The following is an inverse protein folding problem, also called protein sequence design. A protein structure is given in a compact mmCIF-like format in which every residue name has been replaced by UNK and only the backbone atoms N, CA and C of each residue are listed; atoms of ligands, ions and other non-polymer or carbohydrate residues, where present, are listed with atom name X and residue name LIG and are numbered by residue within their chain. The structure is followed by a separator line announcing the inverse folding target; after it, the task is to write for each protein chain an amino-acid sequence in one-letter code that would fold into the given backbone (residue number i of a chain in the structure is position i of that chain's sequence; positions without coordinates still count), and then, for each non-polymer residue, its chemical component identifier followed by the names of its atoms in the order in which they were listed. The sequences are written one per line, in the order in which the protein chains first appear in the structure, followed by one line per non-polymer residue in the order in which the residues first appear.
data_IF_652955042524
#
_entry.id   IF_652955042524
#
_cell.length_a   1.000
_cell.length_b   1.000
_cell.length_c   1.000
_cell.angle_alpha   90.00
_cell.angle_beta   90.00
_cell.angle_gamma   90.00
#
_symmetry.space_group_name_H-M   'P 1'
#
loop_
_entity.id
_entity.type
_entity.pdbx_description
1 polymer ?
#
# COMPACT_ATOMS: atom_id res chain seq x y z
N UNK A 1 15.56 39.43 -19.49
CA UNK A 1 16.05 37.82 -18.90
C UNK A 1 16.06 36.64 -20.07
N UNK A 2 16.97 35.82 -19.96
CA UNK A 2 17.59 34.95 -21.19
C UNK A 2 17.10 33.81 -20.82
N UNK A 3 16.52 32.62 -21.19
CA UNK A 3 16.68 31.43 -21.07
C UNK A 3 17.16 30.20 -22.62
N UNK A 4 18.05 29.70 -21.99
CA UNK A 4 18.47 28.83 -23.22
C UNK A 4 18.44 27.01 -22.38
N UNK A 5 18.30 26.44 -23.42
CA UNK A 5 18.56 25.07 -22.96
C UNK A 5 19.71 24.57 -24.12
N UNK A 6 20.78 23.97 -23.34
CA UNK A 6 21.95 22.89 -24.29
C UNK A 6 21.32 21.05 -23.85
N UNK A 7 21.47 20.64 -24.71
CA UNK A 7 21.82 19.06 -24.58
C UNK A 7 22.85 18.59 -23.41
N UNK A 8 22.60 17.95 -22.55
CA UNK A 8 23.54 17.46 -21.37
C UNK A 8 23.71 15.77 -21.55
N UNK A 9 23.97 14.68 -22.62
CA UNK A 9 23.80 13.62 -22.71
C UNK A 9 22.59 13.07 -23.30
N UNK A 10 21.99 12.05 -23.67
CA UNK A 10 21.09 11.31 -23.53
C UNK A 10 19.72 11.34 -22.45
N UNK A 11 18.75 11.77 -23.11
CA UNK A 11 17.07 12.25 -22.69
C UNK A 11 17.94 13.29 -21.32
N UNK A 12 18.74 14.16 -21.04
CA UNK A 12 19.18 15.42 -20.10
C UNK A 12 19.37 16.46 -20.70
N UNK A 13 19.43 17.53 -19.98
CA UNK A 13 19.56 19.13 -20.80
C UNK A 13 19.89 19.78 -19.55
N UNK A 14 20.64 21.30 -20.20
CA UNK A 14 20.47 22.02 -18.67
C UNK A 14 19.68 22.97 -19.40
N UNK A 15 19.08 23.70 -18.45
CA UNK A 15 18.43 25.14 -18.65
C UNK A 15 18.90 25.89 -18.11
N UNK A 16 19.28 27.19 -18.74
CA UNK A 16 20.09 28.33 -18.20
C UNK A 16 19.52 29.56 -18.35
N UNK A 17 19.52 30.31 -17.15
CA UNK A 17 18.69 31.18 -17.11
C UNK A 17 19.71 32.52 -16.54
N UNK A 18 19.41 33.22 -17.38
CA UNK A 18 20.02 34.58 -17.01
C UNK A 18 19.48 35.54 -16.95
N UNK A 19 19.17 36.01 -15.44
CA UNK A 19 18.69 37.48 -15.14
C UNK A 19 19.52 38.57 -15.12
N UNK A 20 18.70 39.67 -15.44
CA UNK A 20 19.23 41.03 -15.66
C UNK A 20 18.37 41.68 -13.99
N UNK A 21 19.24 42.79 -13.81
CA UNK A 21 18.82 43.13 -12.96
C UNK A 21 17.38 43.97 -12.48
N UNK A 22 17.04 44.23 -14.08
CA UNK A 22 15.87 45.18 -14.18
C UNK A 22 14.50 44.01 -14.22
N UNK A 23 14.96 42.73 -14.45
CA UNK A 23 13.54 41.67 -14.17
C UNK A 23 13.42 41.42 -12.69
N UNK A 24 14.04 41.50 -11.99
CA UNK A 24 13.47 41.13 -10.60
C UNK A 24 13.65 42.82 -9.50
N UNK A 25 14.65 43.85 -10.06
CA UNK A 25 14.62 44.74 -8.89
C UNK A 25 12.98 45.27 -8.68
N UNK A 26 11.97 45.64 -9.51
CA UNK A 26 10.38 46.38 -9.10
C UNK A 26 9.53 44.99 -8.24
N UNK A 27 10.24 43.95 -8.02
CA UNK A 27 9.78 43.32 -7.28
C UNK A 27 10.13 43.60 -5.95
N UNK A 28 11.41 43.08 -5.89
CA UNK A 28 12.64 43.74 -4.63
C UNK A 28 12.18 44.65 -3.82
N UNK A 29 11.76 46.00 -5.17
CA UNK A 29 11.35 46.99 -4.07
C UNK A 29 10.27 47.09 -3.78
N UNK A 30 8.76 46.60 -4.71
CA UNK A 30 7.51 46.47 -3.82
C UNK A 30 7.80 45.73 -2.55
N UNK A 31 8.41 44.36 -2.32
CA UNK A 31 8.35 43.68 -0.98
C UNK A 31 8.97 44.36 -0.34
N UNK A 32 9.80 45.19 -0.34
CA UNK A 32 10.57 46.12 0.57
C UNK A 32 10.03 47.43 1.03
N UNK A 33 8.81 47.91 -0.19
CA UNK A 33 7.94 48.59 0.87
C UNK A 33 6.81 47.81 1.24
N UNK A 34 6.46 47.08 1.15
CA UNK A 34 5.77 46.40 2.11
C UNK A 34 6.41 45.40 3.70
N UNK A 35 7.05 45.54 3.65
CA UNK A 35 8.00 45.04 4.67
C UNK A 35 8.48 46.44 5.35
N UNK A 36 8.80 47.67 4.87
CA UNK A 36 8.45 48.87 5.70
C UNK A 36 7.44 48.79 6.81
N UNK A 37 6.18 48.81 5.71
CA UNK A 37 4.74 48.88 6.62
C UNK A 37 4.79 48.29 7.55
N UNK A 38 4.93 47.06 7.50
CA UNK A 38 5.00 46.13 8.81
C UNK A 38 6.16 46.24 9.81
N UNK A 39 7.17 46.84 9.55
CA UNK A 39 8.18 47.09 10.13
C UNK A 39 7.91 47.62 11.68
N UNK A 40 8.28 47.24 12.58
CA UNK A 40 8.07 47.93 14.13
C UNK A 40 10.13 48.01 14.78
N UNK A 41 10.09 49.35 14.55
CA UNK A 41 11.68 49.63 15.01
C UNK A 41 11.93 50.71 16.57
N UNK A 42 12.46 50.14 17.33
CA UNK A 42 12.72 51.52 18.29
C UNK A 42 13.07 52.58 17.67
N UNK A 43 11.95 54.04 18.28
CA UNK A 43 12.62 55.39 17.69
C UNK A 43 11.98 55.35 16.76
N UNK A 44 11.17 54.43 15.97
CA UNK A 44 9.94 55.00 14.93
C UNK A 44 8.65 54.69 14.78
N UNK A 45 7.91 55.77 14.46
CA UNK A 45 6.42 54.81 14.20
C UNK A 45 6.88 54.43 12.90
N UNK A 46 5.37 52.81 13.54
CA UNK A 46 5.25 51.38 12.26
C UNK A 46 5.08 52.00 10.73
N UNK A 47 5.71 51.86 10.31
CA UNK A 47 5.71 52.11 8.86
C UNK A 47 6.57 53.26 8.15
N UNK A 48 7.08 54.13 9.47
CA UNK A 48 7.77 55.06 9.13
C UNK A 48 9.14 55.19 8.87
N UNK A 49 9.81 53.73 8.98
CA UNK A 49 11.17 53.15 8.74
C UNK A 49 11.43 54.00 7.53
N UNK A 50 13.27 54.52 8.09
CA UNK A 50 13.68 55.43 6.41
C UNK A 50 13.82 53.92 5.60
N UNK A 51 13.80 53.99 4.78
CA UNK A 51 13.39 53.04 3.16
C UNK A 51 15.22 52.37 3.17
N UNK A 52 16.29 53.23 3.71
CA UNK A 52 17.70 52.93 3.20
C UNK A 52 17.66 51.88 4.24
N UNK A 53 17.52 52.18 5.88
CA UNK A 53 17.54 50.89 6.58
C UNK A 53 16.95 50.17 6.60
N UNK A 54 15.88 49.55 6.23
CA UNK A 54 14.58 48.41 5.36
C UNK A 54 15.81 47.85 4.87
N UNK A 55 16.14 48.53 3.76
CA UNK A 55 17.25 48.01 2.42
C UNK A 55 18.54 47.25 2.78
N UNK A 56 18.92 48.01 4.28
CA UNK A 56 20.15 47.62 5.20
C UNK A 56 20.03 46.29 5.85
N UNK A 57 18.67 46.05 6.41
CA UNK A 57 18.31 45.05 7.28
C UNK A 57 17.96 43.89 6.30
N UNK A 58 17.05 44.29 5.15
CA UNK A 58 16.24 43.17 4.67
C UNK A 58 16.82 43.11 3.14
N UNK A 59 17.36 43.79 2.98
CA UNK A 59 17.49 43.95 1.28
C UNK A 59 18.03 43.02 0.75
N UNK A 60 19.11 42.27 1.23
CA UNK A 60 20.15 41.17 0.96
C UNK A 60 18.84 39.68 0.88
N UNK A 61 18.28 39.55 1.65
CA UNK A 61 17.37 38.63 1.78
C UNK A 61 16.23 38.65 1.10
N UNK A 62 15.57 40.18 1.11
CA UNK A 62 14.01 39.92 0.12
C UNK A 62 15.06 39.87 -1.73
N UNK A 63 15.97 39.99 -1.68
CA UNK A 63 16.96 40.10 -3.42
C UNK A 63 16.79 38.63 -3.86
N UNK A 64 17.41 37.79 -2.59
CA UNK A 64 17.57 36.52 -2.81
C UNK A 64 16.01 35.68 -2.73
N UNK A 65 15.39 36.20 -2.39
CA UNK A 65 14.06 35.72 -2.07
C UNK A 65 13.27 35.47 -3.21
N UNK A 66 13.32 37.30 -3.83
CA UNK A 66 12.55 37.39 -4.77
C UNK A 66 13.30 36.87 -6.46
N UNK A 67 14.55 36.71 -6.19
CA UNK A 67 15.17 36.38 -7.32
C UNK A 67 14.89 34.58 -7.26
N UNK A 68 15.25 33.93 -6.30
CA UNK A 68 14.51 32.84 -6.34
C UNK A 68 13.24 32.41 -6.91
N UNK A 69 11.85 33.35 -6.78
CA UNK A 69 11.00 32.79 -7.15
C UNK A 69 10.31 33.39 -8.52
N UNK A 70 11.44 34.41 -8.75
CA UNK A 70 11.49 34.85 -10.49
C UNK A 70 12.32 33.92 -11.17
N UNK A 71 13.07 33.42 -10.67
CA UNK A 71 13.99 32.11 -11.40
C UNK A 71 12.88 31.04 -11.50
N UNK A 72 12.10 30.44 -10.34
CA UNK A 72 11.63 29.24 -10.50
C UNK A 72 10.05 29.36 -10.85
N UNK A 73 9.38 30.85 -11.62
CA UNK A 73 8.44 30.77 -12.21
C UNK A 73 8.79 30.70 -13.74
N UNK A 74 10.31 31.69 -13.67
CA UNK A 74 10.71 31.88 -15.69
C UNK A 74 11.21 30.40 -15.98
N UNK A 75 11.55 29.58 -14.87
CA UNK A 75 11.79 27.93 -15.06
C UNK A 75 11.13 26.89 -15.62
N UNK A 76 9.24 27.48 -15.25
CA UNK A 76 8.43 26.59 -14.74
C UNK A 76 7.57 26.70 -16.29
N UNK A 77 7.54 28.23 -16.51
CA UNK A 77 7.21 29.08 -17.77
C UNK A 77 7.80 28.57 -18.90
N UNK A 78 9.08 28.34 -18.77
CA UNK A 78 10.00 27.56 -20.25
C UNK A 78 9.39 26.48 -20.20
N UNK A 79 9.16 25.82 -19.47
CA UNK A 79 9.11 24.00 -19.77
C UNK A 79 7.89 23.80 -20.12
N UNK A 80 6.81 24.59 -19.55
CA UNK A 80 5.64 24.51 -19.97
C UNK A 80 5.46 25.23 -21.93
N UNK A 81 5.54 26.09 -21.80
CA UNK A 81 5.58 26.89 -23.19
C UNK A 81 6.54 26.03 -24.05
N UNK A 82 7.65 25.16 -24.24
CA UNK A 82 8.35 24.63 -24.54
C UNK A 82 7.76 23.08 -25.18
N UNK A 83 6.92 22.68 -24.14
CA UNK A 83 6.18 21.54 -23.79
C UNK A 83 7.52 20.75 -23.38
N UNK A 84 8.38 20.95 -22.65
CA UNK A 84 9.26 19.44 -22.27
C UNK A 84 8.70 18.48 -21.33
N UNK A 85 8.75 17.60 -21.48
CA UNK A 85 8.31 16.31 -20.41
C UNK A 85 9.35 16.09 -19.61
N UNK A 86 9.39 16.50 -18.55
CA UNK A 86 10.38 16.22 -17.56
C UNK A 86 9.85 15.61 -16.50
N UNK A 87 11.35 14.40 -16.13
CA UNK A 87 11.04 13.81 -15.33
C UNK A 87 11.58 14.06 -14.13
N UNK A 88 11.11 14.17 -12.81
CA UNK A 88 11.30 14.48 -11.94
C UNK A 88 11.26 16.14 -11.80
N UNK A 89 12.15 16.74 -10.96
CA UNK A 89 12.25 18.33 -10.94
C UNK A 89 13.25 18.66 -11.24
N UNK A 90 13.61 19.66 -12.05
CA UNK A 90 14.97 20.39 -12.48
C UNK A 90 15.64 20.40 -11.22
N UNK A 91 17.14 19.96 -11.28
CA UNK A 91 17.87 20.43 -10.03
C UNK A 91 18.80 21.50 -10.57
N UNK A 92 18.74 22.79 -9.25
CA UNK A 92 20.03 22.94 -9.12
C UNK A 92 21.64 22.44 -9.60
N UNK A 93 22.35 23.28 -10.72
CA UNK A 93 23.46 22.40 -10.99
C UNK A 93 24.81 23.75 -10.40
N UNK A 94 24.82 23.13 -9.30
CA UNK A 94 26.05 23.49 -8.38
C UNK A 94 26.94 23.43 -8.86
N UNK A 95 27.69 23.09 -9.97
CA UNK A 95 29.00 23.29 -10.75
C UNK A 95 29.13 24.01 -11.75
N UNK A 96 28.09 24.72 -12.45
CA UNK A 96 27.78 25.59 -12.97
C UNK A 96 27.78 27.25 -12.54
N UNK A 97 26.83 27.02 -11.34
CA UNK A 97 26.32 28.46 -11.01
C UNK A 97 27.47 28.31 -9.84
N UNK A 98 27.49 30.01 -9.86
CA UNK A 98 28.54 30.73 -9.78
C UNK A 98 27.99 31.08 -7.95
N UNK A 99 28.98 31.54 -7.08
CA UNK A 99 28.60 31.93 -6.10
C UNK A 99 27.84 33.49 -6.24
N UNK A 100 26.70 33.94 -5.89
CA UNK A 100 25.94 35.04 -6.30
C UNK A 100 26.22 36.28 -5.33
N UNK A 101 26.85 37.07 -5.67
CA UNK A 101 26.96 38.28 -4.85
C UNK A 101 25.81 39.62 -5.46
N UNK A 102 24.52 39.02 -4.41
CA UNK A 102 23.63 40.52 -5.10
C UNK A 102 23.60 41.63 -5.89
N UNK A 103 25.08 42.22 -4.79
CA UNK A 103 25.41 43.64 -4.24
C UNK A 103 26.04 44.01 -5.55
N UNK A 104 26.73 43.28 -6.39
CA UNK A 104 27.90 43.56 -7.60
C UNK A 104 27.05 43.35 -8.91
N UNK A 105 26.66 42.73 -8.91
CA UNK A 105 26.02 41.47 -10.04
C UNK A 105 24.88 42.61 -11.16
N UNK A 106 25.71 42.21 -12.16
CA UNK A 106 25.31 42.80 -13.69
C UNK A 106 23.87 42.13 -13.91
N UNK A 107 24.72 40.40 -14.01
CA UNK A 107 23.43 40.11 -14.36
C UNK A 107 23.39 38.30 -13.34
N UNK A 108 22.68 37.80 -13.42
CA UNK A 108 22.90 36.36 -12.58
C UNK A 108 22.42 34.85 -13.25
N UNK A 109 23.51 34.42 -13.60
CA UNK A 109 23.45 33.01 -14.29
C UNK A 109 23.04 31.91 -13.60
N UNK A 110 21.95 30.70 -13.40
CA UNK A 110 21.60 30.24 -13.08
C UNK A 110 21.42 28.78 -13.74
N UNK A 111 21.86 27.72 -13.49
CA UNK A 111 21.67 26.43 -14.01
C UNK A 111 20.92 25.24 -13.47
N UNK A 112 20.20 24.58 -14.33
CA UNK A 112 19.21 23.62 -14.14
C UNK A 112 19.24 22.30 -14.52
N UNK A 113 19.91 21.11 -14.05
CA UNK A 113 19.63 20.04 -14.56
C UNK A 113 18.36 19.46 -14.88
N UNK A 114 17.51 18.88 -16.36
CA UNK A 114 16.68 18.40 -16.07
C UNK A 114 16.36 16.97 -16.98
N UNK A 115 15.69 16.18 -16.52
CA UNK A 115 15.60 14.74 -17.26
C UNK A 115 14.66 14.80 -18.16
N UNK A 116 14.32 14.14 -19.17
CA UNK A 116 13.47 14.42 -20.60
C UNK A 116 13.03 13.34 -20.43
N UNK A 117 11.85 12.99 -20.93
CA UNK A 117 11.10 12.06 -20.80
C UNK A 117 11.14 11.74 -22.71
N UNK A 118 11.78 10.12 -22.81
CA UNK A 118 11.66 10.19 -24.32
C UNK A 118 9.79 10.17 -24.59
N UNK A 119 10.19 10.23 -26.58
CA UNK A 119 9.16 9.81 -27.40
C UNK A 119 9.11 8.38 -27.58
N UNK A 120 7.71 7.70 -27.28
CA UNK A 120 7.65 6.35 -27.55
C UNK A 120 5.87 6.07 -27.79
N UNK A 121 5.59 5.15 -28.31
CA UNK A 121 4.40 5.33 -28.44
C UNK A 121 3.76 3.84 -28.00
N UNK A 122 2.68 3.80 -27.53
CA UNK A 122 1.51 2.60 -26.81
C UNK A 122 0.52 2.41 -27.43
N UNK A 123 0.59 0.84 -28.05
CA UNK A 123 -0.25 0.07 -29.19
C UNK A 123 -0.87 -1.07 -28.37
N UNK A 124 -1.85 -0.86 -27.82
CA UNK A 124 -2.89 -2.14 -27.66
C UNK A 124 -2.95 -3.20 -28.17
N UNK A 125 -3.25 -2.59 -29.75
CA UNK A 125 -3.48 -3.52 -30.63
C UNK A 125 -2.91 -3.95 -31.46
N UNK A 126 -1.38 -4.09 -31.29
CA UNK A 126 -0.34 -3.76 -32.33
C UNK A 126 -0.29 -5.53 -32.56
N UNK A 127 0.03 -5.93 -34.08
CA UNK A 127 0.46 -6.89 -34.43
C UNK A 127 1.48 -8.11 -33.24
N UNK A 128 0.81 -9.04 -32.73
CA UNK A 128 1.86 -9.95 -32.00
C UNK A 128 1.89 -9.50 -30.04
N UNK A 129 1.74 -8.46 -30.49
CA UNK A 129 1.13 -8.03 -28.19
C UNK A 129 -0.43 -9.17 -28.07
N UNK A 130 -0.34 -10.12 -27.57
CA UNK A 130 -0.72 -11.20 -26.98
C UNK A 130 -0.32 -11.41 -25.44
N UNK A 131 -1.19 -11.38 -25.34
CA UNK A 131 -1.21 -11.70 -23.49
C UNK A 131 -1.67 -13.34 -23.09
N UNK A 132 -1.25 -13.70 -21.71
CA UNK A 132 -2.04 -15.09 -21.62
C UNK A 132 -3.13 -14.71 -20.82
N UNK A 133 -3.94 -15.23 -20.87
CA UNK A 133 -5.57 -14.93 -19.67
C UNK A 133 -5.72 -16.07 -19.08
N UNK A 134 -4.90 -16.29 -17.74
CA UNK A 134 -5.15 -17.68 -16.97
C UNK A 134 -6.70 -17.51 -16.29
N UNK A 135 -7.65 -18.41 -16.66
CA UNK A 135 -9.07 -18.81 -16.62
C UNK A 135 -8.89 -19.34 -15.50
N UNK A 136 -8.89 -19.28 -13.98
CA UNK A 136 -8.72 -20.31 -12.89
C UNK A 136 -10.13 -21.00 -12.78
N UNK A 137 -9.78 -22.40 -12.96
CA UNK A 137 -11.32 -23.56 -12.74
C UNK A 137 -11.57 -23.91 -11.83
N UNK A 138 -12.73 -23.60 -11.35
CA UNK A 138 -13.30 -23.94 -9.79
C UNK A 138 -13.92 -25.74 -9.84
N UNK A 139 -12.76 -26.23 -9.24
CA UNK A 139 -13.01 -27.50 -8.95
C UNK A 139 -13.88 -28.13 -8.05
N UNK A 140 -14.94 -29.05 -8.10
CA UNK A 140 -15.64 -30.26 -7.03
C UNK A 140 -14.30 -30.37 -5.79
N UNK A 141 -13.74 -29.95 -5.92
CA UNK A 141 -12.65 -30.26 -4.53
C UNK A 141 -12.74 -28.53 -3.69
N UNK A 142 -12.41 -27.74 -4.44
CA UNK A 142 -12.47 -26.44 -3.66
C UNK A 142 -14.15 -25.87 -3.26
N UNK A 143 -14.60 -26.40 -4.03
CA UNK A 143 -16.88 -26.20 -3.31
C UNK A 143 -16.65 -27.02 -2.03
N UNK A 144 -16.02 -28.24 -1.80
CA UNK A 144 -16.04 -29.13 -1.18
C UNK A 144 -15.45 -28.52 0.26
N UNK A 145 -13.95 -27.59 -0.31
CA UNK A 145 -13.11 -27.28 0.80
C UNK A 145 -14.02 -25.95 1.54
N UNK A 146 -14.57 -25.09 0.88
CA UNK A 146 -15.44 -24.11 0.83
C UNK A 146 -16.12 -24.56 1.71
N UNK A 147 -17.09 -25.64 1.38
CA UNK A 147 -18.47 -25.97 2.29
C UNK A 147 -18.46 -26.11 3.45
N UNK A 148 -16.47 -27.38 3.93
CA UNK A 148 -16.29 -27.53 5.01
C UNK A 148 -16.15 -26.21 5.68
N UNK A 149 -15.10 -25.20 5.46
CA UNK A 149 -14.99 -24.08 5.84
C UNK A 149 -15.97 -23.56 6.53
N UNK A 150 -17.31 -23.03 5.61
CA UNK A 150 -18.68 -22.82 6.16
C UNK A 150 -19.30 -23.82 7.52
N UNK A 151 -19.20 -24.83 7.44
CA UNK A 151 -19.65 -25.57 8.03
C UNK A 151 -19.12 -25.17 9.49
N UNK A 152 -17.67 -25.30 9.35
CA UNK A 152 -16.56 -24.94 10.90
C UNK A 152 -17.13 -23.29 11.19
N UNK A 153 -17.45 -22.31 10.31
CA UNK A 153 -17.52 -21.16 10.81
C UNK A 153 -18.39 -20.55 11.06
N UNK A 154 -20.16 -21.77 11.02
CA UNK A 154 -21.12 -21.29 11.14
C UNK A 154 -21.96 -22.51 12.10
N UNK A 155 -20.83 -23.20 12.66
CA UNK A 155 -21.29 -23.99 13.68
C UNK A 155 -21.48 -23.19 14.85
N UNK A 156 -22.07 -24.54 15.99
CA UNK A 156 -22.26 -24.07 17.10
C UNK A 156 -21.31 -24.45 18.68
N UNK A 157 -20.95 -23.83 19.08
CA UNK A 157 -20.31 -23.82 20.43
C UNK A 157 -20.55 -24.87 21.39
N UNK A 158 -20.98 -25.89 21.51
CA UNK A 158 -21.39 -26.76 23.08
C UNK A 158 -20.70 -26.79 23.88
N UNK A 159 -20.77 -26.68 25.70
CA UNK A 159 -20.03 -26.94 26.89
C UNK A 159 -20.29 -28.06 27.47
N UNK A 160 -19.84 -29.04 26.60
CA UNK A 160 -20.25 -30.54 27.63
C UNK A 160 -19.92 -31.05 28.58
N UNK A 161 -19.94 -31.63 29.49
CA UNK A 161 -20.27 -31.90 30.77
C UNK A 161 -18.12 -32.65 30.69
N UNK A 162 -18.12 -33.28 29.89
CA UNK A 162 -16.73 -34.11 29.57
C UNK A 162 -15.99 -34.01 28.22
N UNK A 163 -14.95 -34.14 28.30
CA UNK A 163 -14.38 -33.61 27.11
C UNK A 163 -13.74 -35.23 26.11
N UNK A 164 -14.04 -34.73 24.97
CA UNK A 164 -13.71 -35.88 24.26
C UNK A 164 -12.48 -35.81 22.79
N UNK A 165 -12.30 -36.41 22.39
CA UNK A 165 -11.55 -36.43 20.64
C UNK A 165 -11.96 -34.98 19.86
N UNK A 166 -10.90 -34.04 19.91
CA UNK A 166 -11.38 -33.39 18.92
C UNK A 166 -12.01 -31.86 19.92
N UNK A 167 -12.51 -31.96 21.04
CA UNK A 167 -12.87 -30.28 21.79
C UNK A 167 -11.56 -29.85 22.23
N UNK A 168 -11.64 -28.56 22.46
CA UNK A 168 -11.04 -27.53 23.24
C UNK A 168 -11.24 -27.53 24.79
N UNK A 169 -10.10 -27.37 25.28
CA UNK A 169 -10.40 -27.00 26.84
C UNK A 169 -9.58 -25.96 26.95
N UNK A 170 -10.69 -25.29 27.86
CA UNK A 170 -9.84 -23.91 28.56
C UNK A 170 -9.42 -24.10 29.72
N UNK A 171 -8.64 -23.33 30.44
CA UNK A 171 -8.06 -23.48 31.98
C UNK A 171 -6.49 -22.85 32.52
N UNK A 172 -6.82 -23.34 33.45
CA UNK A 172 -5.40 -22.30 33.78
C UNK A 172 -4.56 -23.19 34.61
N UNK A 173 -2.97 -22.60 33.78
CA UNK A 173 -1.70 -23.54 33.77
C UNK A 173 -1.12 -22.74 35.31
N UNK A 174 -0.80 -23.51 35.86
CA UNK A 174 -0.14 -23.12 37.46
C UNK A 174 1.44 -23.93 37.62
N UNK A 175 2.13 -23.10 37.57
CA UNK A 175 3.86 -23.69 37.55
C UNK A 175 4.15 -24.51 38.55
N UNK A 176 4.91 -25.93 37.84
CA UNK A 176 5.16 -26.69 39.72
C UNK A 176 7.11 -27.02 39.63
N UNK A 177 7.53 -27.40 40.23
CA UNK A 177 8.56 -27.48 41.22
C UNK A 177 8.52 -28.60 40.36
N UNK A 178 10.05 -29.02 40.56
CA UNK A 178 10.71 -30.60 40.18
C UNK A 178 9.78 -31.85 41.58
N UNK A 179 8.98 -31.95 42.26
CA UNK A 179 8.66 -32.38 43.41
C UNK A 179 7.26 -32.29 42.92
N UNK A 180 6.88 -31.60 41.87
CA UNK A 180 5.13 -31.61 42.02
C UNK A 180 4.86 -30.75 42.66
N UNK A 181 5.06 -29.70 42.97
CA UNK A 181 4.47 -28.95 44.31
C UNK A 181 4.60 -27.28 43.11
N UNK A 182 3.57 -26.59 43.75
CA UNK A 182 3.17 -25.21 43.36
C UNK A 182 4.42 -24.36 43.39
N UNK A 183 4.49 -23.81 42.30
CA UNK A 183 6.15 -22.58 42.80
C UNK A 183 5.19 -21.29 43.40
N UNK A 184 5.59 -20.76 44.40
CA UNK A 184 5.01 -19.80 45.15
C UNK A 184 5.58 -18.33 44.02
N UNK A 185 4.48 -17.51 43.44
CA UNK A 185 5.30 -16.58 42.80
C UNK A 185 5.40 -17.10 41.16
N UNK A 186 5.59 -18.41 41.14
CA UNK A 186 5.77 -18.41 39.51
C UNK A 186 4.59 -18.20 38.27
N UNK A 187 4.51 -19.43 37.16
CA UNK A 187 3.64 -18.81 36.51
C UNK A 187 2.45 -19.09 35.72
N UNK A 188 0.99 -18.41 36.25
CA UNK A 188 -0.20 -18.16 36.40
C UNK A 188 -0.50 -17.76 35.27
N UNK A 189 -1.26 -18.69 34.07
CA UNK A 189 -1.89 -18.16 33.16
C UNK A 189 -3.37 -18.97 32.77
N UNK A 190 -4.28 -18.37 32.38
CA UNK A 190 -5.45 -18.89 31.62
C UNK A 190 -4.96 -18.55 30.13
N UNK A 191 -5.33 -20.28 29.54
CA UNK A 191 -5.48 -20.60 27.94
C UNK A 191 -6.21 -21.60 27.87
N UNK A 192 -6.40 -21.21 26.20
CA UNK A 192 -7.47 -22.87 25.70
C UNK A 192 -6.46 -23.05 24.64
N UNK A 193 -6.40 -24.59 24.37
CA UNK A 193 -5.59 -25.32 23.46
C UNK A 193 -6.81 -26.31 22.80
N UNK A 194 -6.57 -26.82 22.01
CA UNK A 194 -7.49 -28.15 21.16
C UNK A 194 -6.51 -29.51 21.82
N UNK A 195 -7.59 -30.00 22.59
CA UNK A 195 -6.64 -31.60 22.65
C UNK A 195 -5.94 -31.75 21.56
N UNK A 196 -6.64 -31.85 20.23
CA UNK A 196 -5.53 -32.79 19.15
C UNK A 196 -4.37 -32.16 18.71
N UNK A 197 -3.77 -30.78 19.38
CA UNK A 197 -3.09 -29.79 19.01
C UNK A 197 -2.01 -30.31 19.68
N UNK A 198 -1.85 -31.10 20.82
CA UNK A 198 -1.35 -32.11 21.13
C UNK A 198 -0.81 -32.92 20.98
N UNK A 199 0.62 -33.06 20.56
CA UNK A 199 1.69 -34.07 19.64
C UNK A 199 1.92 -35.43 19.87
N UNK A 200 1.48 -35.42 21.46
CA UNK A 200 1.65 -37.10 22.15
C UNK A 200 0.37 -37.38 22.29
N UNK A 201 0.07 -38.76 21.91
CA UNK A 201 -1.77 -39.63 21.78
C UNK A 201 -1.91 -39.67 23.53
N UNK A 202 -0.66 -40.45 23.98
CA UNK A 202 -0.44 -40.36 25.86
C UNK A 202 -1.21 -38.87 26.26
N UNK A 203 -0.39 -37.93 26.50
CA UNK A 203 -1.34 -36.83 26.37
C UNK A 203 -2.75 -36.31 26.51
N UNK A 204 -3.10 -36.59 25.36
CA UNK A 204 -4.49 -36.22 24.43
C UNK A 204 -5.40 -37.09 25.40
N UNK A 205 -5.13 -38.69 25.58
CA UNK A 205 -5.92 -39.27 26.76
C UNK A 205 -5.79 -38.96 27.85
N UNK A 206 -4.94 -38.09 28.75
CA UNK A 206 -5.18 -37.32 29.79
C UNK A 206 -6.66 -36.79 30.04
N UNK A 207 -6.84 -35.79 28.74
CA UNK A 207 -8.43 -35.10 29.08
C UNK A 207 -9.15 -36.17 28.64
N UNK A 208 -8.89 -36.87 28.09
CA UNK A 208 -10.74 -37.74 27.47
C UNK A 208 -11.67 -37.92 28.53
N UNK A 209 -12.69 -37.65 28.84
CA UNK A 209 -13.73 -37.80 30.00
C UNK A 209 -13.53 -36.80 31.19
N UNK A 210 -12.89 -35.98 31.03
CA UNK A 210 -12.04 -35.40 32.10
C UNK A 210 -13.29 -33.73 32.01
N UNK A 211 -14.08 -33.45 33.15
CA UNK A 211 -14.82 -32.64 33.22
C UNK A 211 -13.97 -30.99 34.08
N UNK A 212 -14.94 -29.99 33.77
CA UNK A 212 -14.31 -28.86 34.39
C UNK A 212 -14.01 -29.25 35.98
N UNK A 213 -13.47 -29.06 36.39
CA UNK A 213 -12.27 -28.48 38.10
C UNK A 213 -10.99 -29.59 37.54
N UNK A 214 -11.21 -30.60 36.57
CA UNK A 214 -10.24 -31.84 36.67
C UNK A 214 -9.14 -31.36 36.41
N UNK A 215 -8.07 -31.42 37.13
CA UNK A 215 -6.14 -30.75 37.44
C UNK A 215 -5.71 -31.98 36.49
N UNK A 216 -4.92 -31.57 35.59
CA UNK A 216 -3.76 -33.04 34.43
C UNK A 216 -2.42 -31.86 35.02
N UNK A 217 -1.48 -32.88 34.79
CA UNK A 217 0.16 -32.67 34.95
C UNK A 217 -0.05 -32.56 33.60
N UNK A 218 1.25 -31.75 32.87
CA UNK A 218 1.84 -31.57 31.85
C UNK A 218 2.68 -30.85 31.27
N UNK A 219 3.68 -31.20 30.83
CA UNK A 219 4.87 -30.02 29.88
C UNK A 219 4.30 -30.18 29.17
N UNK A 220 4.12 -28.56 28.95
CA UNK A 220 3.60 -27.98 27.84
C UNK A 220 4.94 -28.05 26.35
N UNK A 221 5.87 -27.93 26.87
CA UNK A 221 6.94 -27.62 25.69
C UNK A 221 7.01 -29.60 25.11
N UNK A 222 6.81 -30.45 26.03
CA UNK A 222 6.54 -32.12 25.42
C UNK A 222 5.69 -32.28 25.03
N UNK A 223 3.99 -31.31 25.49
CA UNK A 223 3.12 -31.82 24.53
C UNK A 223 2.61 -30.98 23.22
N UNK A 224 3.45 -30.09 23.55
CA UNK A 224 2.70 -28.96 22.00
C UNK A 224 3.80 -29.15 20.87
N UNK A 225 5.60 -29.41 21.56
CA UNK A 225 6.41 -29.16 20.43
C UNK A 225 6.44 -27.98 19.69
N UNK A 226 5.86 -27.32 20.25
CA UNK A 226 6.29 -25.69 19.41
C UNK A 226 6.56 -24.46 20.27
N UNK A 227 7.60 -23.70 20.44
CA UNK A 227 7.59 -22.96 21.61
C UNK A 227 7.18 -21.39 21.59
N UNK A 228 6.86 -21.12 20.50
CA UNK A 228 5.69 -19.89 20.36
C UNK A 228 4.36 -20.32 21.08
N UNK A 229 3.88 -21.31 20.61
CA UNK A 229 2.82 -21.60 20.89
C UNK A 229 2.42 -21.72 22.31
N UNK A 230 3.58 -22.81 23.33
CA UNK A 230 3.56 -22.68 24.34
C UNK A 230 3.84 -21.22 25.16
N UNK A 231 4.45 -20.15 24.75
CA UNK A 231 4.62 -18.65 25.16
C UNK A 231 3.35 -18.36 25.12
N UNK A 232 2.58 -18.62 24.08
CA UNK A 232 1.23 -18.31 24.13
C UNK A 232 0.38 -18.07 24.72
N UNK A 233 0.19 -19.30 25.38
CA UNK A 233 -0.79 -19.91 25.86
C UNK A 233 -0.39 -20.19 27.52
N UNK A 234 1.44 -19.30 28.09
CA UNK A 234 1.84 -19.23 29.68
C UNK A 234 1.54 -17.96 29.63
N UNK A 235 1.46 -17.19 28.56
CA UNK A 235 1.75 -15.82 28.23
C UNK A 235 3.13 -15.45 28.03
N UNK A 236 2.84 -13.97 27.59
CA UNK A 236 4.15 -12.82 27.82
C UNK A 236 5.61 -12.51 28.99
N UNK A 237 6.33 -13.05 28.30
CA UNK A 237 7.59 -12.73 29.13
C UNK A 237 8.02 -14.24 30.08
N UNK A 238 7.62 -15.00 30.17
CA UNK A 238 7.93 -16.37 30.34
C UNK A 238 9.23 -16.76 29.92
N UNK A 239 10.36 -16.73 31.34
CA UNK A 239 11.89 -17.27 31.20
C UNK A 239 11.57 -18.81 30.36
N UNK A 240 12.89 -18.92 30.29
CA UNK A 240 13.45 -20.64 29.39
C UNK A 240 13.45 -21.37 31.03
N UNK A 241 13.38 -21.30 31.93
CA UNK A 241 13.47 -22.84 32.92
C UNK A 241 11.59 -22.66 33.41
N UNK A 242 10.98 -21.49 33.25
CA UNK A 242 9.34 -21.87 33.33
C UNK A 242 8.58 -22.82 32.03
N UNK A 243 9.71 -22.34 30.94
CA UNK A 243 9.09 -22.82 29.69
C UNK A 243 9.18 -24.24 29.50
N UNK A 244 10.37 -24.94 30.36
CA UNK A 244 10.14 -26.24 30.18
C UNK A 244 10.41 -27.01 31.74
N UNK A 245 9.26 -26.53 32.38
CA UNK A 245 8.50 -26.72 33.55
C UNK A 245 7.66 -27.57 33.71
N UNK A 246 6.95 -28.48 34.71
CA UNK A 246 5.81 -28.85 34.29
C UNK A 246 4.93 -28.16 35.19
N UNK A 247 3.55 -28.19 34.41
CA UNK A 247 2.36 -27.36 35.30
C UNK A 247 1.13 -28.38 35.47
N UNK A 248 0.54 -27.91 36.73
CA UNK A 248 -0.95 -28.24 36.32
C UNK A 248 -2.11 -27.39 36.06
N UNK A 249 -2.51 -28.14 34.82
CA UNK A 249 -3.76 -27.67 34.00
C UNK A 249 -5.35 -27.79 34.35
N UNK A 250 -6.18 -26.82 34.91
CA UNK A 250 -7.05 -26.23 35.80
C UNK A 250 -8.50 -26.86 34.87
N UNK A 251 -8.97 -27.52 34.24
CA UNK A 251 -9.93 -27.48 33.23
C UNK A 251 -10.78 -26.63 33.71
N UNK A 252 -11.21 -24.81 33.11
CA UNK A 252 -12.56 -24.10 33.56
C UNK A 252 -13.77 -24.26 32.75
N UNK A 253 -12.89 -24.96 30.99
CA UNK A 253 -13.98 -24.83 30.09
C UNK A 253 -13.86 -26.10 29.38
N UNK A 254 -15.13 -26.75 28.85
CA UNK A 254 -14.58 -27.83 27.37
C UNK A 254 -15.46 -27.16 26.60
N UNK A 255 -15.11 -26.73 25.33
CA UNK A 255 -15.53 -26.40 24.22
C UNK A 255 -15.83 -27.46 22.62
N UNK A 256 -16.56 -27.83 22.69
CA UNK A 256 -16.95 -28.44 21.31
C UNK A 256 -17.24 -27.99 20.62
N UNK A 257 -16.51 -27.35 19.11
CA UNK A 257 -17.01 -26.98 17.88
C UNK A 257 -17.99 -28.07 16.93
N UNK A 258 -19.66 -27.83 16.96
CA UNK A 258 -20.33 -28.39 16.07
C UNK A 258 -20.08 -28.14 15.00
N UNK A 259 -19.61 -28.88 13.84
CA UNK A 259 -20.56 -28.08 12.75
C UNK A 259 -21.73 -27.88 11.74
N UNK A 260 -21.80 -26.84 11.38
CA UNK A 260 -23.23 -26.31 11.20
C UNK A 260 -24.04 -27.43 9.96
N UNK A 261 -25.03 -28.17 10.44
CA UNK A 261 -26.13 -28.74 9.37
C UNK A 261 -26.27 -28.10 8.29
N UNK A 262 -26.39 -28.23 7.14
CA UNK A 262 -26.26 -27.96 6.08
C UNK A 262 -27.55 -27.88 5.58
N UNK A 263 -28.71 -26.72 5.87
CA UNK A 263 -29.94 -26.77 6.09
C UNK A 263 -30.58 -25.17 6.00
N UNK A 264 -31.53 -25.23 5.72
CA UNK A 264 -32.41 -23.43 5.08
C UNK A 264 -31.55 -22.18 6.03
N UNK A 265 -31.33 -22.52 7.36
CA UNK A 265 -31.36 -21.74 8.39
C UNK A 265 -29.23 -21.23 8.29
N UNK A 266 -28.73 -22.51 8.19
CA UNK A 266 -27.19 -21.92 7.53
C UNK A 266 -26.84 -21.41 6.44
N UNK A 267 -27.95 -22.32 5.15
CA UNK A 267 -28.11 -21.44 3.68
C UNK A 267 -27.86 -19.25 4.24
N UNK A 268 -28.78 -19.41 4.84
CA UNK A 268 -29.65 -17.81 5.11
C UNK A 268 -28.80 -16.97 6.04
N UNK A 269 -27.99 -17.74 6.56
CA UNK A 269 -26.94 -17.53 7.55
C UNK A 269 -25.47 -16.79 6.70
N UNK A 270 -25.32 -17.76 5.84
CA UNK A 270 -24.16 -17.58 4.63
C UNK A 270 -24.31 -16.70 3.60
N UNK A 271 -25.80 -16.15 2.97
CA UNK A 271 -26.34 -15.89 2.29
C UNK A 271 -27.47 -15.51 2.36
N UNK A 272 -28.10 -14.30 2.92
CA UNK A 272 -28.68 -13.42 3.51
C UNK A 272 -29.89 -13.10 2.52
N UNK A 273 -29.90 -12.57 1.16
CA UNK A 273 -30.09 -11.85 0.51
C UNK A 273 -30.69 -13.09 -0.81
N UNK A 274 -30.04 -14.43 -0.67
CA UNK A 274 -30.63 -15.55 -1.70
C UNK A 274 -31.67 -16.45 -0.90
N UNK A 275 -32.44 -17.12 -1.61
CA UNK A 275 -33.47 -18.09 -1.48
C UNK A 275 -33.34 -19.11 -1.67
N UNK A 276 -32.22 -19.91 -0.82
CA UNK A 276 -31.43 -21.37 -1.06
C UNK A 276 -32.15 -22.31 -0.56
N UNK A 277 -32.64 -23.46 -0.98
CA UNK A 277 -33.46 -24.33 -0.22
C UNK A 277 -33.04 -25.74 -0.67
N UNK A 278 -31.88 -26.39 -1.39
CA UNK A 278 -31.38 -27.27 -1.39
C UNK A 278 -29.41 -26.92 -1.43
N UNK A 279 -29.35 -28.11 -0.66
CA UNK A 279 -27.49 -28.09 -0.87
C UNK A 279 -26.97 -28.35 -2.05
N UNK A 280 -27.73 -28.38 -3.61
CA UNK A 280 -27.03 -28.52 -4.67
C UNK A 280 -27.16 -26.53 -5.02
N UNK A 281 -28.41 -26.06 -4.47
CA UNK A 281 -28.10 -24.88 -4.98
C UNK A 281 -27.53 -23.78 -4.44
N UNK A 282 -26.90 -24.49 -2.84
CA UNK A 282 -25.98 -23.61 -2.00
C UNK A 282 -24.75 -23.96 -2.46
N UNK A 283 -24.23 -25.30 -3.07
CA UNK A 283 -22.72 -25.80 -3.80
C UNK A 283 -22.79 -24.59 -5.29
N UNK A 284 -24.09 -24.34 -5.80
CA UNK A 284 -23.91 -23.64 -7.11
C UNK A 284 -23.29 -22.45 -6.78
N UNK A 285 -23.94 -21.90 -5.82
CA UNK A 285 -23.97 -20.27 -5.24
C UNK A 285 -22.80 -20.20 -4.70
N UNK A 286 -21.50 -21.43 -3.97
CA UNK A 286 -20.56 -20.92 -3.89
C UNK A 286 -19.44 -21.25 -4.56
N UNK A 287 -19.76 -22.28 -5.72
CA UNK A 287 -19.38 -21.79 -7.37
C UNK A 287 -19.00 -20.85 -8.24
N UNK A 288 -20.02 -20.35 -8.00
CA UNK A 288 -20.50 -19.08 -8.59
C UNK A 288 -19.90 -17.91 -7.66
N UNK A 289 -19.65 -17.56 -6.20
CA UNK A 289 -19.00 -17.16 -5.61
C UNK A 289 -17.42 -17.01 -5.90
N UNK A 290 -16.88 -18.13 -5.87
CA UNK A 290 -15.33 -19.01 -6.11
C UNK A 290 -14.89 -18.24 -7.89
N UNK A 291 -15.72 -18.91 -9.08
CA UNK A 291 -15.75 -18.17 -9.86
C UNK A 291 -15.59 -17.19 -10.12
N UNK A 292 -16.24 -15.77 -9.34
CA UNK A 292 -16.44 -14.43 -9.35
C UNK A 292 -14.90 -13.80 -8.65
N UNK A 293 -14.44 -14.75 -7.97
CA UNK A 293 -13.04 -14.42 -7.04
C UNK A 293 -11.81 -14.74 -7.90
N UNK A 294 -12.03 -15.98 -8.32
CA UNK A 294 -11.09 -16.13 -9.29
C UNK A 294 -11.07 -15.34 -10.45
N UNK A 295 -12.05 -14.97 -11.21
CA UNK A 295 -12.00 -13.88 -12.29
C UNK A 295 -11.40 -12.82 -11.83
N UNK A 296 -11.39 -11.86 -10.93
CA UNK A 296 -10.89 -10.99 -10.24
C UNK A 296 -9.47 -11.42 -10.46
N UNK A 297 -9.12 -12.45 -9.26
CA UNK A 297 -7.33 -12.64 -9.66
C UNK A 297 -6.75 -13.08 -11.17
N UNK A 298 -7.98 -13.74 -11.78
CA UNK A 298 -7.31 -13.35 -13.52
C UNK A 298 -6.96 -12.39 -13.89
N UNK A 299 -7.94 -11.48 -13.94
CA UNK A 299 -7.66 -9.80 -14.36
C UNK A 299 -6.67 -9.02 -13.82
N UNK A 300 -6.57 -9.30 -12.57
CA UNK A 300 -5.90 -8.77 -11.93
C UNK A 300 -4.15 -9.51 -11.98
N UNK A 301 -3.67 -10.98 -12.32
CA UNK A 301 -2.52 -11.29 -13.28
C UNK A 301 -2.75 -11.26 -14.75
N UNK A 302 -3.54 -10.82 -15.17
CA UNK A 302 -4.12 -10.21 -16.96
C UNK A 302 -2.98 -8.83 -16.81
N UNK A 303 -3.44 -7.84 -16.33
CA UNK A 303 -3.07 -6.69 -16.17
C UNK A 303 -2.11 -6.45 -15.76
N UNK A 304 -1.53 -7.04 -14.67
CA UNK A 304 0.15 -7.56 -14.29
C UNK A 304 1.04 -7.33 -15.72
N UNK A 305 0.55 -8.35 -15.99
CA UNK A 305 1.26 -8.94 -17.43
C UNK A 305 1.52 -8.62 -18.86
N UNK A 306 0.08 -8.02 -18.85
CA UNK A 306 0.06 -6.59 -19.73
C UNK A 306 1.06 -5.22 -19.89
N UNK A 307 1.35 -4.87 -18.62
CA UNK A 307 2.30 -3.45 -17.66
C UNK A 307 3.60 -4.28 -17.86
N UNK A 308 3.48 -5.08 -17.32
CA UNK A 308 5.01 -6.35 -17.70
C UNK A 308 5.20 -5.99 -19.28
N UNK A 309 4.84 -6.40 -20.07
CA UNK A 309 4.78 -6.40 -21.64
C UNK A 309 4.86 -4.96 -22.24
N UNK A 310 3.92 -4.41 -21.58
CA UNK A 310 4.21 -2.91 -22.23
C UNK A 310 5.72 -2.40 -22.12
N UNK A 311 6.29 -2.32 -21.10
CA UNK A 311 7.27 -1.43 -20.40
C UNK A 311 8.43 -2.13 -21.08
N UNK A 312 7.90 -3.44 -21.68
CA UNK A 312 9.18 -4.80 -22.45
C UNK A 312 9.51 -4.09 -23.33
N UNK A 313 8.31 -3.92 -24.43
CA UNK A 313 8.47 -3.64 -26.12
C UNK A 313 8.35 -2.34 -26.36
N UNK A 314 8.01 -1.56 -25.23
CA UNK A 314 8.06 0.24 -25.31
C UNK A 314 9.44 0.70 -25.54
N UNK A 315 10.29 -0.14 -25.03
CA UNK A 315 12.11 0.41 -25.14
C UNK A 315 12.31 1.47 -24.70
N UNK A 316 11.50 1.98 -23.65
CA UNK A 316 12.02 3.19 -23.27
C UNK A 316 12.78 3.56 -22.50
N UNK A 317 13.76 4.43 -22.69
CA UNK A 317 15.25 5.06 -22.40
C UNK A 317 14.35 6.01 -21.47
N UNK A 318 15.33 5.70 -20.17
CA UNK A 318 15.42 6.79 -19.41
C UNK A 318 17.08 7.26 -19.15
N UNK A 319 16.49 8.86 -18.45
CA UNK A 319 17.88 9.28 -18.37
C UNK A 319 18.73 9.20 -16.87
N UNK A 320 19.08 7.56 -16.27
CA UNK A 320 19.41 6.93 -15.46
C UNK A 320 20.40 7.51 -14.29
N UNK A 321 21.45 8.44 -15.06
CA UNK A 321 22.39 9.33 -14.18
C UNK A 321 21.63 10.70 -13.30
N UNK A 322 20.80 11.44 -14.34
CA UNK A 322 19.60 12.01 -13.51
C UNK A 322 18.84 11.93 -12.38
N UNK A 323 18.14 10.47 -12.98
CA UNK A 323 17.58 10.19 -12.27
C UNK A 323 17.92 9.48 -10.86
N UNK A 324 19.26 8.98 -10.95
CA UNK A 324 19.75 8.56 -9.55
C UNK A 324 20.35 9.64 -8.52
N UNK A 325 20.76 10.58 -9.31
CA UNK A 325 20.80 12.13 -8.59
C UNK A 325 19.58 12.97 -8.13
N UNK A 326 18.73 12.76 -9.07
CA UNK A 326 17.09 13.07 -8.15
C UNK A 326 16.57 12.29 -7.48
N UNK A 327 16.78 11.25 -7.13
CA UNK A 327 16.24 10.25 -6.13
C UNK A 327 17.03 10.38 -4.87
N UNK A 328 18.33 10.74 -4.70
CA UNK A 328 19.06 10.74 -3.73
C UNK A 328 18.71 12.56 -2.95
N UNK A 329 18.71 13.21 -3.78
CA UNK A 329 18.26 14.42 -3.38
C UNK A 329 16.65 14.64 -3.23
N UNK A 330 15.58 14.31 -3.56
CA UNK A 330 14.35 14.13 -3.27
C UNK A 330 14.00 13.11 -2.17
N UNK A 331 15.03 11.91 -1.87
CA UNK A 331 14.79 11.36 -0.11
C UNK A 331 15.57 11.98 1.07
N UNK A 332 16.25 13.22 0.81
CA UNK A 332 16.94 13.98 2.03
C UNK A 332 18.26 13.21 2.94
N UNK A 333 18.96 12.21 2.16
CA UNK A 333 19.21 11.83 2.63
C UNK A 333 18.55 9.98 3.22
N UNK A 334 17.84 9.61 3.25
CA UNK A 334 16.87 8.55 4.20
C UNK A 334 17.51 7.51 2.93
N UNK A 335 17.62 7.28 1.62
CA UNK A 335 18.87 6.62 0.77
C UNK A 335 20.18 6.89 0.62
N UNK A 336 20.88 5.73 0.57
CA UNK A 336 22.11 5.72 0.69
C UNK A 336 22.53 5.65 -0.78
N UNK A 337 23.54 5.84 -1.77
CA UNK A 337 23.69 5.53 -3.22
C UNK A 337 24.35 3.67 -3.06
N UNK A 338 24.24 3.30 -2.51
CA UNK A 338 24.30 1.84 -2.65
C UNK A 338 23.22 1.15 -2.11
N UNK A 339 21.96 1.42 -1.35
CA UNK A 339 21.15 1.30 -1.37
C UNK A 339 19.95 1.34 -2.43
N UNK A 340 20.29 2.47 -3.37
CA UNK A 340 20.24 2.90 -4.21
C UNK A 340 20.52 2.16 -5.78
N UNK A 341 21.72 2.19 -5.82
CA UNK A 341 22.09 1.00 -6.99
C UNK A 341 21.48 -0.24 -7.01
N UNK A 342 21.12 -0.71 -5.95
CA UNK A 342 20.70 -2.45 -5.75
C UNK A 342 19.43 -2.13 -5.96
N UNK A 343 18.39 -1.14 -5.96
CA UNK A 343 16.89 -0.99 -5.68
C UNK A 343 16.50 -0.09 -7.15
N UNK A 344 17.76 0.77 -7.84
CA UNK A 344 17.27 1.15 -8.89
C UNK A 344 16.55 0.54 -9.93
N UNK A 345 16.91 -0.82 -10.60
CA UNK A 345 15.74 -1.34 -11.66
C UNK A 345 14.62 -1.40 -11.40
N UNK A 346 13.77 -1.60 -9.74
CA UNK A 346 12.55 -1.34 -9.37
C UNK A 346 12.08 0.39 -9.50
N UNK A 347 13.13 1.39 -9.01
CA UNK A 347 12.60 2.32 -9.53
C UNK A 347 12.23 2.84 -10.91
N UNK A 348 13.56 2.48 -11.77
CA UNK A 348 13.19 2.03 -13.35
C UNK A 348 11.98 1.72 -14.09
N UNK A 349 11.88 0.23 -13.19
CA UNK A 349 10.60 0.17 -13.99
C UNK A 349 8.98 0.68 -13.77
N UNK A 350 8.94 1.35 -11.93
CA UNK A 350 8.24 2.44 -11.62
C UNK A 350 7.79 3.82 -12.73
N UNK A 351 8.82 4.75 -13.10
CA UNK A 351 9.12 5.30 -14.14
C UNK A 351 8.59 5.16 -15.69
N UNK A 352 9.22 3.92 -15.57
CA UNK A 352 8.50 3.85 -17.05
C UNK A 352 7.21 3.47 -17.64
N UNK A 353 6.69 2.68 -15.95
CA UNK A 353 5.39 2.33 -16.05
C UNK A 353 4.53 4.15 -16.08
N UNK A 354 5.02 4.73 -15.03
CA UNK A 354 4.29 6.05 -15.42
C UNK A 354 4.05 6.60 -16.41
N UNK A 355 5.19 6.72 -17.09
CA UNK A 355 5.07 7.20 -18.84
C UNK A 355 4.38 6.32 -19.69
N UNK A 356 4.16 5.59 -19.62
CA UNK A 356 3.08 4.11 -20.13
C UNK A 356 1.64 4.65 -19.84
N UNK A 357 1.41 4.60 -18.46
CA UNK A 357 0.51 5.06 -18.28
C UNK A 357 -0.41 6.66 -18.30
N UNK A 358 0.65 7.47 -18.29
CA UNK A 358 0.25 8.67 -19.03
C UNK A 358 0.04 8.95 -20.37
N UNK A 359 0.23 7.93 -21.35
CA UNK A 359 0.12 8.03 -22.94
C UNK A 359 -1.22 6.98 -22.55
N UNK A 360 -1.70 6.30 -21.81
CA UNK A 360 -2.82 5.07 -21.95
C UNK A 360 -4.10 6.09 -21.71
N UNK A 361 -3.69 7.28 -20.22
CA UNK A 361 -4.25 8.17 -19.85
C UNK A 361 -5.10 9.11 -21.17
N UNK A 362 -3.83 9.64 -21.77
CA UNK A 362 -4.07 10.73 -23.27
C UNK A 362 -4.84 9.74 -24.00
N UNK A 363 -4.95 8.54 -24.72
CA UNK A 363 -5.22 7.67 -25.24
C UNK A 363 -6.54 6.92 -24.69
N UNK A 364 -7.02 6.83 -23.82
CA UNK A 364 -8.22 6.28 -23.59
C UNK A 364 -9.48 7.24 -22.45
N UNK A 365 -8.32 8.24 -21.86
CA UNK A 365 -9.61 9.56 -21.61
C UNK A 365 -10.18 9.12 -20.48
N UNK A 366 -11.91 9.64 -20.41
CA UNK A 366 -12.76 9.45 -19.59
C UNK A 366 -12.63 7.83 -18.53
N UNK A 367 -12.23 7.07 -19.67
CA UNK A 367 -11.91 5.45 -19.50
C UNK A 367 -11.01 5.21 -18.40
N UNK A 368 -9.97 5.92 -17.96
CA UNK A 368 -8.76 6.26 -17.48
C UNK A 368 -9.07 7.34 -16.18
N UNK A 369 -10.02 8.09 -16.56
CA UNK A 369 -9.76 9.05 -15.26
C UNK A 369 -10.83 8.49 -14.13
N UNK A 370 -10.52 8.56 -12.91
CA UNK A 370 -10.75 8.64 -11.70
C UNK A 370 -11.38 10.07 -10.95
N UNK A 371 -12.25 10.41 -10.49
CA UNK A 371 -12.52 11.70 -10.34
C UNK A 371 -13.04 11.01 -8.71
N UNK A 372 -12.79 12.58 -8.15
CA UNK A 372 -13.30 12.66 -6.63
C UNK A 372 -14.63 11.79 -6.43
N UNK A 373 -15.83 12.13 -7.14
CA UNK A 373 -17.00 10.85 -6.93
C UNK A 373 -16.92 9.96 -6.90
N UNK A 374 -16.09 9.07 -8.14
CA UNK A 374 -15.85 7.75 -8.27
C UNK A 374 -15.57 6.96 -7.05
N UNK A 375 -14.21 8.22 -5.80
CA UNK A 375 -13.81 7.70 -4.88
C UNK A 375 -14.77 7.91 -3.80
N UNK A 376 -15.54 8.87 -3.68
CA UNK A 376 -16.83 8.62 -2.62
C UNK A 376 -17.40 7.24 -2.94
N UNK A 377 -18.22 6.97 -4.39
CA UNK A 377 -19.06 5.43 -4.27
C UNK A 377 -18.19 4.80 -4.63
N UNK A 378 -17.38 4.70 -4.55
CA UNK A 378 -16.27 2.82 -3.98
C UNK A 378 -16.48 2.79 -2.57
N UNK A 379 -16.18 4.43 -1.88
CA UNK A 379 -16.44 3.97 -0.12
C UNK A 379 -17.87 3.83 0.38
N UNK A 380 -18.95 4.42 -0.47
CA UNK A 380 -20.01 4.08 -0.42
C UNK A 380 -20.82 2.66 -0.34
N UNK A 381 -20.12 1.82 -1.67
CA UNK A 381 -20.26 0.73 -1.80
C UNK A 381 -19.72 -0.36 -0.81
N UNK A 382 -18.83 0.00 0.40
CA UNK A 382 -18.60 -0.58 0.97
C UNK A 382 -19.86 -0.66 2.62
N UNK A 383 -20.56 -0.04 2.07
CA UNK A 383 -21.98 -0.02 2.81
C UNK A 383 -22.53 -0.85 2.33
N UNK A 384 -22.93 -0.72 1.08
CA UNK A 384 -24.27 -1.07 -0.06
C UNK A 384 -25.23 -0.48 -0.16
N UNK A 385 -24.11 0.91 -0.12
CA UNK A 385 -24.81 2.33 -0.87
C UNK A 385 -24.50 2.48 -2.72
N UNK A 386 -25.53 2.48 -3.28
CA UNK A 386 -24.47 3.46 -4.98
C UNK A 386 -24.68 4.55 -5.25
N UNK A 387 -24.35 5.46 -5.46
CA UNK A 387 -24.38 7.03 -5.64
C UNK A 387 -25.31 7.32 -4.43
N UNK A 388 -24.89 9.17 -4.16
CA UNK A 388 -24.49 9.79 -3.51
C UNK A 388 -26.60 9.61 -2.87
N UNK A 389 -27.28 9.87 -4.15
CA UNK A 389 -28.70 9.67 -3.79
C UNK A 389 -29.67 9.01 -2.92
N UNK A 390 -28.40 8.07 -2.43
CA UNK A 390 -29.22 6.64 -1.90
C UNK A 390 -27.90 6.60 -0.55
N UNK A 391 -27.23 7.94 -0.14
CA UNK A 391 -26.50 8.02 0.40
C UNK A 391 -27.35 8.71 1.87
N UNK A 392 -27.39 8.62 3.08
CA UNK A 392 -27.82 9.05 4.25
C UNK A 392 -26.52 9.97 4.96
N UNK A 393 -26.83 11.30 5.99
CA UNK A 393 -26.26 11.61 6.32
C UNK A 393 -24.52 10.89 7.33
N UNK A 394 -25.19 10.24 7.65
CA UNK A 394 -24.49 9.07 8.54
C UNK A 394 -23.37 8.47 7.74
N UNK A 395 -23.38 7.69 6.55
CA UNK A 395 -22.52 7.02 5.68
C UNK A 395 -21.83 8.62 5.24
N UNK A 396 -21.92 9.45 4.77
CA UNK A 396 -21.31 10.46 4.06
C UNK A 396 -20.27 11.12 4.97
N UNK A 397 -20.60 10.90 6.48
CA UNK A 397 -19.81 11.33 7.08
C UNK A 397 -18.67 10.52 7.35
N UNK A 398 -19.05 8.63 7.69
CA UNK A 398 -17.84 8.32 7.26
C UNK A 398 -17.13 8.19 6.14
N UNK A 399 -17.64 8.54 4.86
CA UNK A 399 -16.86 9.10 3.83
C UNK A 399 -16.15 9.90 3.73
N UNK A 400 -16.01 10.67 4.25
CA UNK A 400 -15.62 12.09 4.26
C UNK A 400 -14.80 11.85 5.95
N UNK A 401 -14.39 10.83 6.58
CA UNK A 401 -13.64 10.28 7.85
C UNK A 401 -12.74 9.53 6.99
N UNK A 402 -12.88 8.55 6.03
CA UNK A 402 -12.06 7.64 5.54
C UNK A 402 -11.05 8.32 4.76
N UNK A 403 -11.88 9.60 3.68
CA UNK A 403 -10.91 10.35 2.38
C UNK A 403 -10.35 11.42 3.28
N UNK A 404 -10.43 12.07 4.55
CA UNK A 404 -9.29 12.71 5.26
C UNK A 404 -7.84 11.88 5.54
N UNK A 405 -7.97 10.67 5.44
CA UNK A 405 -7.18 9.98 5.57
C UNK A 405 -6.54 10.15 4.10
N UNK A 406 -5.39 10.70 3.64
CA UNK A 406 -4.67 10.73 2.61
C UNK A 406 -4.10 9.26 2.01
N UNK A 407 -3.92 8.09 3.32
CA UNK A 407 -3.04 7.25 2.59
C UNK A 407 -4.61 6.35 2.30
N UNK A 408 -5.76 6.24 2.49
CA UNK A 408 -6.77 5.65 2.36
C UNK A 408 -7.27 6.00 1.20
N UNK A 409 -7.52 7.45 0.98
CA UNK A 409 -7.51 7.93 -0.12
C UNK A 409 -6.76 7.89 -1.44
N UNK A 410 -5.56 7.50 -1.22
CA UNK A 410 -4.65 7.03 -2.44
C UNK A 410 -4.67 5.98 -2.77
N UNK A 411 -5.23 5.01 -1.80
CA UNK A 411 -5.27 3.18 -1.69
C UNK A 411 -6.49 2.93 -2.61
N UNK A 412 -7.50 3.61 -2.60
CA UNK A 412 -9.07 3.73 -2.87
C UNK A 412 -9.06 3.69 -4.65
N UNK A 413 -8.53 4.94 -4.71
CA UNK A 413 -7.84 5.54 -5.98
C UNK A 413 -7.07 4.84 -6.85
N UNK A 414 -5.77 4.13 -6.25
CA UNK A 414 -5.15 3.22 -6.93
C UNK A 414 -6.35 1.69 -7.21
N UNK A 415 -6.79 1.12 -6.39
CA UNK A 415 -7.66 0.35 -6.45
C UNK A 415 -8.93 0.68 -7.67
N UNK A 416 -9.27 1.72 -7.68
CA UNK A 416 -10.25 2.36 -8.95
C UNK A 416 -9.43 2.33 -10.25
N UNK A 417 -8.33 2.72 -9.97
CA UNK A 417 -7.17 2.85 -11.58
C UNK A 417 -7.18 1.41 -12.05
N UNK A 418 -6.84 0.71 -11.15
CA UNK A 418 -6.57 -0.71 -11.54
C UNK A 418 -7.98 -1.59 -11.93
N UNK A 419 -9.05 -0.96 -11.47
CA UNK A 419 -9.88 -1.61 -11.78
C UNK A 419 -10.59 -1.16 -13.89
N UNK A 420 -10.22 0.27 -13.60
CA UNK A 420 -10.08 0.91 -15.02
C UNK A 420 -8.87 0.32 -15.94
N UNK A 421 -7.81 0.62 -15.65
CA UNK A 421 -6.54 -0.35 -16.53
C UNK A 421 -7.38 -1.59 -17.03
N UNK A 422 -7.50 -2.85 -15.91
CA UNK A 422 -7.72 -4.14 -16.26
C UNK A 422 -9.40 -4.10 -17.40
N UNK A 423 -9.69 -3.21 -17.22
CA UNK A 423 -10.98 -2.95 -17.99
C UNK A 423 -10.98 -2.40 -18.91
N UNK A 424 -9.58 -1.89 -19.47
CA UNK A 424 -9.30 -1.32 -21.02
C UNK A 424 -8.30 -2.31 -21.35
N UNK A 425 -7.89 -2.98 -20.15
CA UNK A 425 -6.80 -4.30 -21.62
C UNK A 425 -7.48 -5.11 -21.57
N UNK A 426 -8.74 -5.61 -20.90
CA UNK A 426 -9.63 -6.91 -21.52
C UNK A 426 -10.13 -6.87 -22.57
N UNK A 427 -10.58 -5.40 -22.48
CA UNK A 427 -11.46 -4.79 -24.35
C UNK A 427 -10.30 -4.78 -25.06
N UNK A 428 -8.91 -4.06 -25.10
CA UNK A 428 -8.27 -3.51 -25.95
C UNK A 428 -6.96 -4.61 -26.50
N UNK A 429 -7.02 -5.37 -25.48
CA UNK A 429 -5.55 -6.58 -25.78
C UNK A 429 -5.80 -7.88 -26.23
N UNK A 430 -5.10 -8.52 -27.29
CA UNK A 430 -5.56 -9.75 -27.70
C UNK A 430 -4.90 -10.53 -26.29
N UNK A 431 -5.78 -11.66 -26.08
CA UNK A 431 -5.36 -12.79 -25.21
C UNK A 431 -6.02 -13.93 -25.59
N UNK A 432 -4.63 -14.61 -24.90
CA UNK A 432 -4.70 -16.36 -25.29
C UNK A 432 -5.51 -16.56 -23.99
N UNK A 433 -6.73 -17.22 -23.52
CA UNK A 433 -7.41 -18.14 -22.69
C UNK A 433 -6.42 -19.23 -22.64
N UNK A 434 -6.11 -19.42 -21.40
CA UNK A 434 -5.33 -21.09 -20.58
C UNK A 434 -6.07 -21.06 -19.41
N UNK A 435 -6.35 -22.16 -19.61
CA UNK A 435 -6.94 -23.12 -18.32
C UNK A 435 -6.30 -23.43 -17.42
N UNK A 436 -6.53 -22.93 -15.73
CA UNK A 436 -5.42 -23.10 -15.16
C UNK A 436 -5.95 -23.93 -14.02
N UNK A 437 -4.88 -24.94 -13.08
CA UNK A 437 -5.82 -25.06 -11.82
C UNK A 437 -5.53 -23.59 -10.68
N UNK A 438 -6.01 -24.00 -9.59
CA UNK A 438 -5.52 -22.88 -8.74
C UNK A 438 -3.65 -22.97 -8.14
N UNK A 439 -3.69 -24.46 -7.90
CA UNK A 439 -2.02 -24.34 -7.64
C UNK A 439 -1.28 -23.76 -9.20
N UNK A 440 -1.56 -24.19 -9.90
CA UNK A 440 -0.60 -23.88 -11.07
C UNK A 440 -0.72 -22.14 -11.36
N UNK A 441 -1.77 -21.61 -10.54
CA UNK A 441 -1.92 -20.32 -10.98
C UNK A 441 -1.02 -19.65 -9.89
N UNK A 442 -1.18 -20.13 -8.66
CA UNK A 442 -0.40 -19.53 -7.37
C UNK A 442 1.14 -20.00 -8.03
N UNK A 443 1.58 -20.93 -8.81
CA UNK A 443 3.00 -20.96 -9.19
C UNK A 443 3.22 -19.52 -10.47
N UNK A 444 2.73 -19.51 -11.23
CA UNK A 444 2.72 -18.34 -12.10
C UNK A 444 3.20 -16.93 -11.50
N UNK A 445 1.88 -16.84 -10.34
CA UNK A 445 1.91 -15.39 -10.03
C UNK A 445 2.96 -15.80 -9.27
N UNK A 446 3.95 -16.67 -8.38
CA UNK A 446 4.93 -16.47 -7.34
C UNK A 446 5.88 -15.79 -8.18
N UNK A 447 6.22 -16.69 -9.42
CA UNK A 447 7.24 -16.30 -10.39
C UNK A 447 7.08 -15.30 -11.25
N UNK A 448 6.65 -14.42 -11.36
CA UNK A 448 6.30 -12.61 -11.76
C UNK A 448 6.45 -11.83 -10.43
N UNK A 449 6.45 -12.56 -9.46
CA UNK A 449 7.00 -11.31 -8.31
C UNK A 449 8.82 -11.32 -7.41
N UNK A 450 9.08 -12.32 -8.09
CA UNK A 450 10.83 -12.99 -8.22
C UNK A 450 11.67 -11.77 -9.60
#
# INVERSE_FOLDING_TARGET
MNITQESNGNLQAIIHINLTKEDYIEKVNSTLKDYRKKANMPGFRPGMVPMGMIKKMYGQQVTADEVNKTVSEALNNYIDENKINVLGYPMPNMEKTKPIDFSTAEGLDFFFDIGIAPEFDVDLKKEGFEVPYYKIEVTDKEVENALNDIKVRFGEEEHPEKAEEGDGVQGKFVQLDNEGNVVKGGVEHEGYFRIVDLKLKTIQKKFYGKSVDTVVALNPMNAFKDEAKVKALLGDGVDEEALKSDYQFTITDVIRHKEAELNEETFKKVFPSDDIKTIEDFKARIKKDLEKHYAKDSARQFTSDVITKLIEESNIELPDAFLKRWLLDSNQGKITEEQLESQYDSYAKTFKWQLVEDKLKAQFGNQLTVDNEAVRDKVRAYFQVQGKENSNPQIEQIVDQILSNKEEGQKIYSELMDEKLSAVFIENVKSKEEVVTPEKFMEIVQKVNV
#
